data_IF_845676323406
#
_entry.id   IF_845676323406
#
_cell.length_a   1.000
_cell.length_b   1.000
_cell.length_c   1.000
_cell.angle_alpha   90.00
_cell.angle_beta   90.00
_cell.angle_gamma   90.00
#
_symmetry.space_group_name_H-M   'P 1'
#
loop_
_entity.id
_entity.type
_entity.pdbx_description
1 polymer ?
#
# COMPACT_ATOMS: atom_id res chain seq x y z
N UNK A 1 3.51 -13.45 -10.54
CA UNK A 1 4.70 -13.43 -11.74
C UNK A 1 4.37 -11.98 -12.35
N UNK A 2 4.77 -10.83 -12.87
CA UNK A 2 4.33 -9.54 -13.35
C UNK A 2 3.00 -9.27 -12.95
N UNK A 3 2.96 -8.62 -11.70
CA UNK A 3 1.91 -7.85 -11.18
C UNK A 3 2.86 -6.59 -10.24
N UNK A 4 2.67 -5.53 -9.47
CA UNK A 4 2.50 -4.53 -8.68
C UNK A 4 3.44 -4.63 -7.41
N UNK A 5 3.09 -6.13 -7.49
CA UNK A 5 3.90 -6.62 -6.44
C UNK A 5 4.83 -7.68 -6.51
N UNK A 6 5.14 -7.99 -7.54
CA UNK A 6 6.16 -8.98 -8.00
C UNK A 6 7.47 -9.30 -7.29
N UNK A 7 8.22 -8.33 -7.15
CA UNK A 7 9.58 -8.47 -6.50
C UNK A 7 9.80 -8.57 -5.33
N UNK A 8 9.28 -7.62 -4.33
CA UNK A 8 9.02 -7.71 -2.84
C UNK A 8 7.22 -7.03 -2.19
N UNK A 9 7.24 -7.83 -0.96
CA UNK A 9 5.87 -7.15 -0.18
C UNK A 9 6.49 -7.23 1.03
N UNK A 10 5.87 -6.11 1.58
CA UNK A 10 5.84 -6.19 3.08
C UNK A 10 4.55 -5.46 3.80
N UNK A 11 4.07 -5.58 5.41
CA UNK A 11 3.61 -4.87 5.87
C UNK A 11 3.50 -3.43 5.97
N UNK A 12 2.72 -3.24 6.08
CA UNK A 12 2.85 -1.52 5.91
C UNK A 12 2.67 -0.65 7.68
N UNK A 13 1.64 -0.12 7.51
CA UNK A 13 0.91 0.28 9.17
C UNK A 13 0.58 -0.80 10.29
N UNK A 14 0.59 -0.99 11.49
CA UNK A 14 -0.48 -1.99 11.86
C UNK A 14 -2.04 -2.01 11.85
N UNK A 15 -1.98 -3.24 12.04
CA UNK A 15 -3.69 -3.86 11.58
C UNK A 15 -4.42 -3.06 12.43
N UNK A 16 -6.04 -2.30 11.51
CA UNK A 16 -6.84 -2.00 13.13
C UNK A 16 -7.66 -3.30 12.33
N UNK A 17 -8.64 -3.31 13.20
CA UNK A 17 -9.43 -3.87 13.50
C UNK A 17 -11.07 -3.50 12.79
N UNK A 18 -11.71 -4.80 12.11
CA UNK A 18 -12.69 -3.98 11.50
C UNK A 18 -13.71 -5.33 11.46
N UNK A 19 -14.86 -5.47 10.64
CA UNK A 19 -16.11 -6.08 10.94
C UNK A 19 -15.80 -7.21 9.80
N UNK A 20 -14.96 -6.70 8.79
CA UNK A 20 -14.21 -8.25 7.59
C UNK A 20 -13.21 -8.41 8.07
N UNK A 21 -12.28 -8.32 9.14
CA UNK A 21 -10.85 -8.96 9.57
C UNK A 21 -10.54 -7.78 10.39
N UNK A 22 -8.99 -8.18 9.76
CA UNK A 22 -7.75 -7.16 10.25
C UNK A 22 -7.26 -6.60 9.28
N UNK A 23 -7.85 -5.40 8.79
CA UNK A 23 -7.31 -4.47 7.59
C UNK A 23 -5.82 -3.92 7.96
N UNK A 24 -4.94 -4.15 6.83
CA UNK A 24 -3.72 -3.41 6.92
C UNK A 24 -3.10 -3.28 5.89
N UNK A 25 -2.84 -1.73 5.48
CA UNK A 25 -1.89 -1.69 3.85
C UNK A 25 -0.61 -2.30 4.05
N UNK A 26 -0.38 -2.71 3.07
CA UNK A 26 1.03 -3.35 2.60
C UNK A 26 1.08 -2.63 1.46
N UNK A 27 3.12 -2.83 1.56
CA UNK A 27 3.55 -2.31 -0.05
C UNK A 27 3.98 -3.35 -1.22
N UNK A 28 4.21 -3.20 -2.31
CA UNK A 28 4.52 -4.24 -3.10
C UNK A 28 5.62 -3.36 -3.73
N UNK A 29 6.46 -4.21 -4.68
CA UNK A 29 7.21 -3.48 -5.15
C UNK A 29 7.20 -4.47 -6.41
N UNK A 30 7.31 -3.70 -7.44
CA UNK A 30 7.89 -4.09 -9.26
C UNK A 30 9.17 -3.47 -9.91
N UNK A 31 9.43 -4.43 -10.28
CA UNK A 31 11.07 -4.02 -10.98
C UNK A 31 10.77 -3.54 -12.41
N UNK A 32 10.67 -2.62 -12.84
CA UNK A 32 10.87 -2.02 -14.09
C UNK A 32 12.66 -1.44 -14.66
N UNK A 33 12.53 -1.46 -16.39
CA UNK A 33 13.69 -0.44 -16.68
C UNK A 33 14.55 0.27 -15.74
N UNK A 34 13.75 1.13 -15.09
CA UNK A 34 14.00 2.74 -14.39
C UNK A 34 14.11 2.28 -13.11
N UNK A 35 14.07 1.33 -12.79
CA UNK A 35 13.90 1.01 -11.22
C UNK A 35 13.16 0.37 -10.55
N UNK A 36 12.78 0.32 -8.93
CA UNK A 36 11.57 -0.65 -8.22
C UNK A 36 10.35 1.03 -8.62
N UNK A 37 9.46 0.18 -8.88
CA UNK A 37 8.12 1.29 -8.16
C UNK A 37 7.45 0.25 -6.56
N UNK A 38 7.26 1.22 -5.43
CA UNK A 38 6.69 1.04 -4.57
C UNK A 38 5.41 1.65 -4.72
N UNK A 39 4.24 0.41 -4.96
CA UNK A 39 2.95 1.17 -4.51
C UNK A 39 2.25 0.17 -3.21
N UNK A 40 1.18 0.70 -2.97
CA UNK A 40 0.47 0.44 -1.52
C UNK A 40 -1.04 -0.21 -2.26
N UNK A 41 -1.14 -1.58 -1.30
CA UNK A 41 -2.63 -2.74 -1.33
C UNK A 41 -3.09 -2.46 -0.26
N UNK A 42 -3.98 -2.70 -0.25
CA UNK A 42 -4.87 -3.74 1.15
C UNK A 42 -4.83 -5.10 1.29
N UNK A 43 -4.68 -5.28 2.42
CA UNK A 43 -4.93 -6.41 2.97
C UNK A 43 -5.80 -6.60 4.31
N UNK A 44 -6.50 -8.04 3.88
CA UNK A 44 -7.56 -8.40 5.27
C UNK A 44 -7.21 -9.87 5.78
N UNK A 45 -7.17 -9.81 7.18
CA UNK A 45 -6.26 -11.35 7.64
C UNK A 45 -7.80 -11.84 8.60
N UNK A 46 -8.23 -12.72 9.12
CA UNK A 46 -9.13 -13.50 10.04
C UNK A 46 -8.89 -13.04 11.11
N UNK A 47 -9.88 -12.80 11.60
CA UNK A 47 -9.94 -11.86 13.46
C UNK A 47 -9.32 -12.69 14.27
N UNK A 48 -9.13 -14.26 14.32
CA UNK A 48 -8.86 -15.38 15.51
C UNK A 48 -7.74 -15.95 14.46
N UNK A 49 -7.56 -15.88 13.50
CA UNK A 49 -6.22 -16.67 13.03
C UNK A 49 -5.82 -15.81 11.86
N UNK A 50 -4.60 -14.88 12.26
CA UNK A 50 -4.55 -13.63 11.52
C UNK A 50 -3.04 -14.49 10.70
N UNK A 51 -2.08 -15.59 10.29
CA UNK A 51 -2.09 -16.31 9.69
C UNK A 51 -3.13 -16.41 8.37
N UNK A 52 -4.24 -16.52 8.67
CA UNK A 52 -5.11 -17.06 7.27
C UNK A 52 -5.41 -15.28 7.08
N UNK A 53 -5.30 -15.46 5.28
CA UNK A 53 -5.33 -14.57 4.81
C UNK A 53 -6.61 -14.63 4.07
N UNK A 54 -7.60 -13.59 4.10
CA UNK A 54 -8.89 -13.45 3.68
C UNK A 54 -8.94 -12.66 2.66
N UNK A 55 -7.82 -11.81 2.56
CA UNK A 55 -7.98 -11.18 1.36
C UNK A 55 -6.30 -10.37 1.04
N UNK A 56 -5.90 -10.36 -0.94
CA UNK A 56 -4.82 -9.10 -0.74
C UNK A 56 -5.67 -8.37 -2.06
N UNK A 57 -5.37 -7.27 -2.52
CA UNK A 57 -5.48 -6.17 -3.81
C UNK A 57 -5.45 -7.20 -4.67
N UNK A 58 -6.14 -6.96 -5.76
CA UNK A 58 -4.79 -7.74 -7.46
C UNK A 58 -4.45 -6.65 -7.74
N UNK A 59 -5.22 -4.82 -7.86
CA UNK A 59 -4.27 -4.03 -8.25
C UNK A 59 -3.85 -3.07 -7.15
N UNK A 60 -2.72 -1.98 -7.27
CA UNK A 60 -2.79 -1.05 -6.09
C UNK A 60 -3.44 -0.12 -5.88
N UNK A 61 -3.79 -0.01 -4.54
CA UNK A 61 -4.91 1.04 -4.29
C UNK A 61 -4.14 2.79 -4.05
N UNK A 62 -2.57 2.76 -4.04
CA UNK A 62 -2.25 3.93 -4.21
C UNK A 62 -0.61 3.39 -5.02
N UNK A 63 -0.54 4.23 -6.26
CA UNK A 63 1.00 4.54 -6.76
C UNK A 63 1.52 5.47 -6.89
N UNK A 64 2.61 5.76 -7.12
CA UNK A 64 3.28 6.71 -7.19
C UNK A 64 2.72 7.74 -8.29
N UNK A 65 2.30 8.31 -8.48
CA UNK A 65 1.49 9.74 -10.01
C UNK A 65 1.87 11.39 -9.18
N UNK A 66 1.73 11.61 -7.87
CA UNK A 66 2.01 13.32 -7.67
C UNK A 66 3.41 13.56 -7.63
N UNK A 67 3.95 14.63 -8.21
CA UNK A 67 4.55 14.68 -7.98
C UNK A 67 6.00 14.73 -7.06
N UNK A 68 5.41 15.03 -5.50
CA UNK A 68 6.07 14.75 -4.44
C UNK A 68 6.29 13.00 -4.32
N UNK A 69 6.10 12.57 -5.13
CA UNK A 69 6.11 10.79 -5.06
C UNK A 69 6.61 10.04 -5.54
N UNK A 70 7.36 11.10 -6.70
CA UNK A 70 8.46 10.81 -8.14
C UNK A 70 9.59 11.84 -7.74
N UNK A 71 10.34 11.36 -7.07
CA UNK A 71 12.40 12.27 -7.34
C UNK A 71 12.64 11.39 -8.53
N UNK A 72 12.69 12.58 -9.20
CA UNK A 72 13.70 12.67 -10.61
C UNK A 72 15.02 12.83 -10.41
N UNK A 73 15.31 13.65 -9.45
CA UNK A 73 17.15 14.04 -9.56
C UNK A 73 17.38 13.07 -8.55
N UNK A 74 18.66 12.75 -8.96
CA UNK A 74 19.82 12.14 -8.40
C UNK A 74 20.32 12.82 -6.66
N UNK A 75 19.53 12.09 -5.59
CA UNK A 75 19.37 12.13 -4.41
C UNK A 75 20.80 10.96 -4.13
N UNK A 76 21.91 11.70 -3.22
CA UNK A 76 22.84 10.27 -3.07
C UNK A 76 22.41 9.39 -1.82
N UNK A 77 22.11 9.69 -0.75
CA UNK A 77 21.23 9.12 -0.27
C UNK A 77 20.03 7.92 -0.39
N UNK A 78 19.08 8.07 -1.50
CA UNK A 78 18.32 7.22 -1.93
C UNK A 78 18.64 6.63 -3.25
N UNK A 79 19.49 7.43 -4.35
CA UNK A 79 20.01 6.39 -4.97
C UNK A 79 20.74 5.08 -5.12
N UNK A 80 21.31 4.80 -4.22
CA UNK A 80 21.45 3.33 -3.72
C UNK A 80 20.66 2.59 -3.36
N UNK A 81 19.21 2.83 -3.88
CA UNK A 81 18.67 1.48 -3.49
C UNK A 81 17.89 0.89 -4.61
N UNK A 82 18.70 1.23 -6.00
CA UNK A 82 18.07 0.79 -7.04
C UNK A 82 17.21 1.22 -8.04
N UNK A 83 17.39 2.78 -7.59
CA UNK A 83 16.68 3.79 -8.34
C UNK A 83 17.41 4.47 -9.52
N UNK A 84 16.90 3.62 -10.65
CA UNK A 84 18.33 3.98 -11.85
C UNK A 84 17.53 5.46 -12.47
N UNK A 85 15.97 5.40 -12.49
CA UNK A 85 16.21 7.04 -13.30
C UNK A 85 15.25 7.67 -12.31
N UNK A 86 15.50 7.21 -11.15
CA UNK A 86 14.85 8.64 -10.11
C UNK A 86 13.75 7.76 -9.20
N UNK A 87 13.50 7.87 -8.03
CA UNK A 87 12.65 7.00 -6.89
C UNK A 87 10.74 7.56 -7.16
N UNK A 88 10.36 6.45 -7.35
CA UNK A 88 9.00 6.40 -7.10
C UNK A 88 8.37 5.40 -6.11
N UNK A 89 8.06 6.33 -5.30
CA UNK A 89 7.82 5.44 -3.71
C UNK A 89 6.40 5.95 -3.54
N UNK A 90 5.54 5.23 -2.89
CA UNK A 90 4.32 4.90 -1.94
C UNK A 90 4.61 4.11 -1.03
N UNK A 91 5.45 4.33 0.29
CA UNK A 91 5.45 3.48 1.18
C UNK A 91 4.64 3.66 2.46
N UNK A 92 3.46 2.81 2.89
CA UNK A 92 2.29 3.19 4.05
C UNK A 92 3.18 2.63 5.35
N UNK A 93 2.73 3.53 5.73
CA UNK A 93 3.64 3.53 7.85
C UNK A 93 2.61 3.86 8.67
N UNK A 94 1.16 4.85 8.15
CA UNK A 94 0.53 4.59 9.34
C UNK A 94 -1.13 4.62 8.69
N UNK A 95 -1.80 3.77 9.26
CA UNK A 95 -3.45 3.59 9.02
C UNK A 95 -4.19 4.48 10.44
N UNK A 96 -4.56 5.77 10.46
CA UNK A 96 -5.18 6.19 11.31
C UNK A 96 -6.80 6.33 11.33
N UNK A 97 -7.58 5.83 12.17
CA UNK A 97 -8.86 6.51 12.14
C UNK A 97 -9.43 7.79 12.16
N UNK A 98 -9.64 8.44 11.65
CA UNK A 98 -10.33 9.75 11.66
C UNK A 98 -12.00 10.54 11.36
N UNK A 99 -12.71 9.95 12.70
CA UNK A 99 -14.42 10.34 11.48
C UNK A 99 -14.71 9.30 11.12
N UNK A 100 -15.07 9.25 10.23
CA UNK A 100 -15.84 8.80 8.59
C UNK A 100 -14.61 8.13 8.29
N UNK A 101 -13.50 8.80 8.28
CA UNK A 101 -12.36 7.89 7.18
C UNK A 101 -11.22 7.40 7.51
N UNK A 102 -10.73 6.82 6.98
CA UNK A 102 -9.56 6.47 7.14
C UNK A 102 -8.48 7.42 6.68
N UNK A 103 -7.16 7.75 7.76
CA UNK A 103 -6.02 8.25 7.13
C UNK A 103 -4.82 7.45 6.71
N UNK A 104 -3.72 7.33 5.49
CA UNK A 104 -2.98 6.53 5.16
C UNK A 104 -1.74 7.30 5.28
N UNK A 105 -1.09 7.58 6.60
CA UNK A 105 0.47 7.95 6.07
C UNK A 105 1.02 7.25 5.54
N UNK A 106 1.91 8.06 4.48
CA UNK A 106 2.64 7.40 3.79
C UNK A 106 4.39 8.21 3.58
N UNK A 107 5.10 7.02 3.21
CA UNK A 107 6.80 7.80 2.76
C UNK A 107 6.37 7.85 1.43
N UNK A 108 6.52 9.44 0.69
CA UNK A 108 6.74 9.09 -0.80
C UNK A 108 8.09 9.67 -1.34
N UNK A 109 8.54 8.83 -2.34
CA UNK A 109 9.87 9.15 -2.76
C UNK A 109 11.12 9.08 -1.83
N UNK A 110 10.83 8.35 -0.53
CA UNK A 110 12.01 8.75 0.16
C UNK A 110 12.40 10.19 0.92
N UNK A 111 11.85 11.01 0.53
CA UNK A 111 12.30 12.14 0.56
C UNK A 111 10.88 13.08 1.62
N UNK A 112 9.87 12.74 1.79
CA UNK A 112 8.53 13.34 2.00
C UNK A 112 7.92 12.67 2.82
N UNK A 113 6.56 13.39 3.61
CA UNK A 113 5.59 12.45 4.10
C UNK A 113 4.07 13.24 3.47
N UNK A 114 3.57 11.94 3.25
CA UNK A 114 1.87 12.54 2.45
C UNK A 114 1.18 11.12 3.28
N UNK A 115 -0.23 11.95 3.22
CA UNK A 115 -1.63 11.40 3.50
C UNK A 115 -2.36 11.25 2.31
N UNK A 116 -2.99 10.03 2.34
CA UNK A 116 -3.92 9.94 1.59
C UNK A 116 -5.63 9.62 2.82
N UNK A 117 -6.69 10.18 2.28
CA UNK A 117 -8.12 9.59 3.06
C UNK A 117 -8.77 8.84 1.93
N UNK A 118 -9.30 8.21 2.35
CA UNK A 118 -10.36 7.32 2.23
C UNK A 118 -11.48 6.33 3.38
N UNK A 119 -12.76 6.78 2.61
CA UNK A 119 -13.97 6.69 3.39
C UNK A 119 -13.91 5.44 4.20
N UNK A 120 -13.87 5.11 5.23
CA UNK A 120 -13.58 3.89 5.98
C UNK A 120 -15.42 2.99 5.64
N UNK A 121 -16.19 3.13 5.30
CA UNK A 121 -17.49 2.40 4.89
C UNK A 121 -17.25 1.94 3.66
N UNK A 122 -17.04 3.03 2.89
CA UNK A 122 -16.64 2.13 1.45
C UNK A 122 -15.78 1.22 1.60
N UNK A 123 -14.90 1.39 1.60
CA UNK A 123 -13.55 0.89 2.08
C UNK A 123 -13.51 -0.40 2.03
N UNK A 124 -14.18 -1.07 3.70
CA UNK A 124 -14.79 -2.19 4.28
C UNK A 124 -15.69 -3.01 3.47
N UNK A 125 -17.11 -1.98 2.71
CA UNK A 125 -18.11 -2.56 2.09
C UNK A 125 -17.20 -2.77 0.93
N UNK A 126 -16.20 -2.66 -0.11
CA UNK A 126 -15.97 -2.62 -1.23
C UNK A 126 -15.07 -4.00 -0.65
N UNK A 127 -14.15 -3.90 -0.01
CA UNK A 127 -13.69 -5.14 0.49
C UNK A 127 -14.29 -6.21 0.82
N UNK A 128 -15.56 -6.24 1.49
CA UNK A 128 -16.28 -7.30 1.99
C UNK A 128 -16.84 -7.47 0.53
N UNK A 129 -16.88 -7.19 0.00
CA UNK A 129 -17.58 -8.09 -1.36
C UNK A 129 -17.02 -8.63 -1.95
N UNK A 130 -15.54 -7.86 -2.36
CA UNK A 130 -14.20 -8.78 -2.71
C UNK A 130 -14.15 -10.22 -2.35
N UNK A 131 -14.04 -10.11 -0.92
CA UNK A 131 -13.83 -11.39 -0.29
C UNK A 131 -15.17 -12.37 -0.58
N UNK A 132 -16.32 -11.77 -0.24
CA UNK A 132 -17.06 -12.76 -0.59
C UNK A 132 -17.39 -13.72 -2.28
N UNK A 133 -16.93 -13.01 -2.89
CA UNK A 133 -16.83 -12.88 -4.74
C UNK A 133 -15.62 -13.98 -4.92
N UNK A 134 -14.46 -13.94 -3.87
CA UNK A 134 -13.29 -15.13 -3.58
C UNK A 134 -13.69 -16.01 -3.12
N UNK A 135 -14.86 -16.64 -2.60
CA UNK A 135 -14.93 -17.63 -1.62
C UNK A 135 -16.21 -18.65 -1.79
N UNK A 136 -16.86 -17.75 -2.98
CA UNK A 136 -17.94 -18.31 -3.86
C UNK A 136 -17.43 -19.24 -5.07
#
# INVERSE_FOLDING_TARGET
PNTWRSSRVGAGAPPVRTDIGWLLPFHGATSIEEGNVYSMGWCVLDLKNPEKVLYVSDAPALTPEAPYEIQRESIPQVDMANFRTGVRVVFPQGLVERGEDFLVYYGAADVSVAAARVNKRELISSLGEAIRLKQG
#
